data_IF_422010341845
#
_entry.id   IF_422010341845
#
_cell.length_a   1.000
_cell.length_b   1.000
_cell.length_c   1.000
_cell.angle_alpha   90.00
_cell.angle_beta   90.00
_cell.angle_gamma   90.00
#
_symmetry.space_group_name_H-M   'P 1'
#
loop_
_entity.id
_entity.type
_entity.pdbx_description
1 polymer ?
#
# COMPACT_ATOMS: atom_id res chain seq x y z
N UNK A 1 -13.02 -5.12 14.95
CA UNK A 1 -13.65 -3.91 15.60
C UNK A 1 -13.49 -3.56 16.82
N UNK A 2 -12.14 -3.32 16.86
CA UNK A 2 -11.88 -3.01 18.50
C UNK A 2 -10.73 -1.72 18.28
N UNK A 3 -10.02 -1.21 19.83
CA UNK A 3 -9.35 -0.52 19.70
C UNK A 3 -8.12 -0.67 18.99
N UNK A 4 -7.43 -2.00 19.49
CA UNK A 4 -6.61 -2.89 19.01
C UNK A 4 -5.96 -2.50 17.78
N UNK A 5 -7.16 -3.41 16.86
CA UNK A 5 -7.62 -3.45 15.46
C UNK A 5 -7.41 -1.88 14.82
N UNK A 6 -8.07 -1.71 15.16
CA UNK A 6 -8.87 -0.39 14.15
C UNK A 6 -7.06 0.66 14.76
N UNK A 7 -6.76 0.91 15.97
CA UNK A 7 -5.76 2.25 16.19
C UNK A 7 -4.50 1.34 16.35
N UNK A 8 -4.34 0.40 17.50
CA UNK A 8 -2.98 -0.20 17.87
C UNK A 8 -1.71 -1.05 16.50
N UNK A 9 -3.08 -1.84 16.17
CA UNK A 9 -2.36 -2.78 15.40
C UNK A 9 -1.61 -2.16 13.94
N UNK A 10 -2.34 -0.93 13.42
CA UNK A 10 -2.20 -0.38 11.89
C UNK A 10 -0.68 0.29 12.15
N UNK A 11 -0.41 1.24 13.37
CA UNK A 11 0.60 1.63 14.23
C UNK A 11 1.95 1.31 13.95
N UNK A 12 1.79 -0.29 14.95
CA UNK A 12 2.99 -1.19 15.12
C UNK A 12 3.00 -1.64 13.83
N UNK A 13 2.29 -1.96 12.71
CA UNK A 13 3.11 -2.59 11.38
C UNK A 13 3.41 -1.46 10.94
N UNK A 14 3.06 -0.38 10.84
CA UNK A 14 3.88 0.79 10.14
C UNK A 14 5.05 0.83 10.52
N UNK A 15 5.33 0.49 12.03
CA UNK A 15 6.58 0.83 12.07
C UNK A 15 7.75 -0.41 12.05
N UNK A 16 7.22 -1.30 12.31
CA UNK A 16 7.54 -3.14 12.18
C UNK A 16 7.90 -2.93 10.20
N UNK A 17 7.28 -3.25 9.44
CA UNK A 17 7.01 -3.19 7.96
C UNK A 17 7.42 -2.32 7.21
N UNK A 18 7.26 -0.84 7.50
CA UNK A 18 8.15 0.32 7.11
C UNK A 18 9.80 0.72 7.17
N UNK A 19 10.28 -0.22 7.99
CA UNK A 19 11.82 -0.32 7.95
C UNK A 19 12.65 -0.13 7.13
N UNK A 20 14.03 0.07 6.98
CA UNK A 20 14.49 -0.05 5.94
C UNK A 20 15.15 -1.42 5.71
N UNK A 21 15.21 -2.30 6.52
CA UNK A 21 15.26 -3.28 6.16
C UNK A 21 14.69 -4.08 5.33
N UNK A 22 12.85 -4.13 5.48
CA UNK A 22 12.35 -4.36 5.13
C UNK A 22 11.90 -4.10 3.52
N UNK A 23 12.42 -2.48 2.95
CA UNK A 23 12.96 -1.90 1.91
C UNK A 23 13.66 -2.67 0.91
N UNK A 24 14.70 -3.56 1.47
CA UNK A 24 15.90 -4.59 0.76
C UNK A 24 14.97 -5.59 0.18
N UNK A 25 14.16 -6.12 0.97
CA UNK A 25 13.45 -7.29 0.37
C UNK A 25 11.73 -6.75 -0.72
N UNK A 26 11.45 -5.72 -0.47
CA UNK A 26 10.28 -5.11 -1.14
C UNK A 26 10.83 -4.83 -2.80
N UNK A 27 12.29 -4.77 -2.62
CA UNK A 27 12.48 -3.80 -4.28
C UNK A 27 12.51 -4.57 -4.98
N UNK A 28 13.33 -5.65 -4.82
CA UNK A 28 13.55 -6.84 -5.82
C UNK A 28 11.93 -7.52 -6.15
N UNK A 29 11.03 -7.45 -5.53
CA UNK A 29 9.34 -7.70 -5.88
C UNK A 29 8.58 -7.05 -6.23
N UNK A 30 9.01 -5.93 -6.21
CA UNK A 30 8.42 -5.10 -7.05
C UNK A 30 9.34 -4.62 -8.60
N UNK A 31 10.55 -5.01 -8.70
CA UNK A 31 11.86 -4.92 -10.02
C UNK A 31 10.25 -5.18 -11.15
N UNK A 32 10.20 -5.02 -12.45
CA UNK A 32 9.94 -5.33 -13.63
C UNK A 32 8.17 -4.75 -13.71
N UNK A 33 7.56 -4.29 -12.87
CA UNK A 33 6.67 -3.85 -12.43
C UNK A 33 6.43 -2.20 -13.04
N UNK A 34 5.02 -2.47 -14.26
CA UNK A 34 4.71 -1.46 -15.27
C UNK A 34 3.48 -0.91 -15.59
N UNK A 35 2.76 -0.35 -15.99
CA UNK A 35 1.45 0.80 -16.13
C UNK A 35 0.65 0.29 -14.83
N UNK A 36 -0.12 -0.28 -14.79
CA UNK A 36 -1.52 0.04 -13.77
C UNK A 36 -1.15 -1.66 -13.04
N UNK A 37 -1.28 -1.10 -11.62
CA UNK A 37 -0.74 -2.79 -10.35
C UNK A 37 -1.85 -1.90 -9.49
N UNK A 38 -2.48 -3.65 -9.17
CA UNK A 38 -3.33 -4.09 -8.68
C UNK A 38 -2.40 -4.15 -7.26
N UNK A 39 -2.48 -3.60 -5.89
CA UNK A 39 -1.99 -3.56 -4.32
C UNK A 39 -3.12 -3.93 -3.95
N UNK A 40 -3.08 -5.32 -3.26
CA UNK A 40 -4.06 -6.14 -2.15
C UNK A 40 -3.04 -5.51 -0.63
N UNK A 41 -3.69 -5.09 0.43
CA UNK A 41 -2.99 -4.76 1.94
C UNK A 41 -2.33 -3.58 1.91
N UNK A 42 -2.50 -2.82 1.27
CA UNK A 42 -1.74 -1.62 0.89
C UNK A 42 -1.69 -0.92 2.28
N UNK A 43 -2.11 -0.76 3.37
CA UNK A 43 -1.31 -0.72 4.72
C UNK A 43 -1.35 0.84 4.48
N UNK A 44 -0.26 0.98 5.45
CA UNK A 44 0.56 2.16 5.55
C UNK A 44 1.34 3.01 4.46
N UNK A 45 1.31 1.96 3.16
CA UNK A 45 1.94 2.68 1.55
C UNK A 45 3.37 2.11 1.97
N UNK A 46 4.05 1.22 2.04
CA UNK A 46 5.43 0.94 2.75
C UNK A 46 5.86 0.78 1.53
N UNK A 47 4.82 0.57 0.21
CA UNK A 47 6.19 0.30 -1.35
C UNK A 47 6.26 1.47 -1.98
N UNK A 48 5.57 2.77 -1.25
CA UNK A 48 5.35 4.42 -2.18
C UNK A 48 6.93 4.65 -1.85
N UNK A 49 7.62 5.04 -3.19
CA UNK A 49 8.87 5.65 -3.44
C UNK A 49 9.56 4.07 -3.60
N UNK A 50 9.07 2.83 -3.84
CA UNK A 50 10.01 1.94 -4.29
C UNK A 50 9.22 1.24 -6.02
N UNK A 51 7.99 1.78 -6.10
CA UNK A 51 7.92 1.44 -7.36
C UNK A 51 8.57 1.54 -8.23
N UNK A 52 8.73 1.03 -9.16
CA UNK A 52 9.74 1.20 -10.84
C UNK A 52 8.73 2.79 -11.38
N UNK A 53 9.57 3.07 -11.89
CA UNK A 53 9.28 4.27 -13.02
C UNK A 53 8.04 4.00 -13.81
N UNK A 54 8.45 2.59 -14.38
CA UNK A 54 7.13 2.48 -15.34
C UNK A 54 5.88 1.76 -14.79
N UNK A 55 5.49 2.22 -13.31
CA UNK A 55 4.41 2.31 -13.00
C UNK A 55 3.42 3.66 -12.97
N UNK A 56 2.37 3.06 -14.05
CA UNK A 56 1.41 4.58 -14.21
C UNK A 56 0.12 5.00 -13.34
N UNK A 57 -0.22 3.45 -12.71
CA UNK A 57 -1.09 3.75 -11.74
C UNK A 57 -0.73 2.57 -10.69
N UNK A 58 -1.52 2.92 -9.39
CA UNK A 58 -1.51 1.77 -8.61
C UNK A 58 -2.93 1.85 -8.23
N UNK A 59 -3.90 0.76 -7.86
CA UNK A 59 -5.20 0.38 -7.89
C UNK A 59 -4.94 -0.42 -6.13
N UNK A 60 -5.46 0.41 -5.17
CA UNK A 60 -5.63 -0.50 -3.89
C UNK A 60 -6.61 -0.89 -3.20
N UNK A 61 -6.18 -2.10 -2.63
CA UNK A 61 -7.04 -2.86 -1.75
C UNK A 61 -7.28 -2.87 -0.31
N UNK A 62 -7.58 -2.50 0.79
CA UNK A 62 -7.02 -2.48 1.90
C UNK A 62 -8.33 -2.01 2.61
N UNK A 63 -9.12 -2.65 3.97
CA UNK A 63 -9.29 -3.21 4.88
C UNK A 63 -9.67 -1.51 6.32
N UNK A 64 -8.13 -1.11 6.56
CA UNK A 64 -7.27 -0.52 7.42
C UNK A 64 -7.50 1.13 6.89
N UNK A 65 -8.37 1.39 7.29
CA UNK A 65 -8.72 3.40 6.84
C UNK A 65 -7.51 3.97 7.83
N UNK A 66 -7.09 3.23 8.92
CA UNK A 66 -5.57 4.01 9.37
C UNK A 66 -4.68 3.94 9.10
N UNK A 67 -4.50 2.75 8.63
CA UNK A 67 -3.62 2.58 6.91
C UNK A 67 -3.42 3.49 6.37
N UNK A 68 -4.49 3.80 5.60
CA UNK A 68 -4.54 5.15 4.54
C UNK A 68 -4.26 6.63 5.46
N UNK A 69 -4.56 6.52 6.04
CA UNK A 69 -4.19 7.96 7.13
C UNK A 69 -2.82 7.80 7.69
N UNK A 70 -2.05 6.80 7.76
CA UNK A 70 -0.52 6.47 7.77
C UNK A 70 -0.12 6.68 6.86
N UNK A 71 -0.17 6.93 5.57
CA UNK A 71 -0.42 6.35 4.23
C UNK A 71 0.08 8.03 3.92
N UNK A 72 -0.85 8.78 4.20
CA UNK A 72 -1.11 10.41 4.16
C UNK A 72 0.18 10.97 3.34
N UNK A 73 1.32 10.92 4.51
CA UNK A 73 2.39 11.94 4.04
C UNK A 73 3.23 11.29 2.69
N UNK A 74 2.97 9.60 2.24
CA UNK A 74 3.82 8.82 1.75
C UNK A 74 3.37 9.30 0.34
N UNK A 75 1.98 9.07 -0.26
CA UNK A 75 0.97 9.41 -1.06
C UNK A 75 1.07 11.22 -1.47
N UNK A 76 1.38 12.08 -0.72
CA UNK A 76 1.61 13.35 -0.81
C UNK A 76 2.74 13.92 -1.59
N UNK A 77 3.99 12.36 -1.34
CA UNK A 77 5.35 12.90 -2.09
C UNK A 77 5.36 12.15 -2.80
N UNK A 78 4.31 10.91 -3.69
CA UNK A 78 4.19 9.56 -4.35
C UNK A 78 4.16 10.40 -5.35
N UNK A 79 4.71 10.25 -6.56
CA UNK A 79 4.65 10.63 -8.21
C UNK A 79 3.35 9.94 -8.75
N UNK A 80 3.19 8.98 -8.76
CA UNK A 80 2.30 8.01 -9.19
C UNK A 80 1.42 8.10 -8.50
N UNK A 81 0.04 7.60 -9.30
CA UNK A 81 -1.56 8.48 -8.63
C UNK A 81 -2.13 6.54 -8.11
N UNK A 82 -2.64 6.75 -6.80
CA UNK A 82 -3.10 5.56 -6.09
C UNK A 82 -4.39 5.74 -5.90
N UNK A 83 -5.13 4.48 -6.40
CA UNK A 83 -6.90 5.03 -6.32
C UNK A 83 -7.17 3.53 -5.50
N UNK A 84 -7.85 4.03 -3.87
CA UNK A 84 -8.76 3.14 -3.06
C UNK A 84 -9.72 2.18 -3.78
N UNK A 85 -9.96 1.64 -4.35
CA UNK A 85 -10.88 1.03 -5.43
C UNK A 85 -11.69 -0.05 -4.37
N UNK A 86 -11.45 -0.69 -3.40
CA UNK A 86 -12.04 -1.74 -2.23
C UNK A 86 -11.37 -1.55 -1.28
N UNK A 87 -12.72 -2.30 -0.20
CA UNK A 87 -11.51 -2.83 0.98
C UNK A 87 -11.43 -4.49 0.94
N UNK A 88 -12.06 -5.25 -0.02
CA UNK A 88 -11.80 -6.65 0.32
C UNK A 88 -11.44 -7.40 -0.84
N UNK A 89 -10.09 -8.01 -0.37
CA UNK A 89 -9.40 -8.25 -1.38
C UNK A 89 -9.67 -9.85 -2.19
N UNK A 90 -10.65 -10.42 -1.59
CA UNK A 90 -11.78 -11.40 -1.95
C UNK A 90 -12.78 -11.16 -3.05
N UNK A 91 -12.89 -9.60 -3.29
CA UNK A 91 -13.99 -8.83 -4.02
C UNK A 91 -13.37 -7.81 -4.29
N UNK A 92 -12.64 -7.69 -6.07
CA UNK A 92 -11.99 -6.83 -6.51
C UNK A 92 -12.82 -6.48 -7.71
N UNK A 93 -13.75 -5.02 -8.10
CA UNK A 93 -14.09 -4.07 -8.73
C UNK A 93 -13.28 -4.29 -9.72
N UNK A 94 -12.54 -4.94 -10.24
CA UNK A 94 -12.34 -5.17 -11.97
C UNK A 94 -13.04 -6.27 -12.31
N UNK A 95 -12.71 -5.58 -13.98
CA UNK A 95 -13.08 -6.89 -14.96
C UNK A 95 -11.66 -7.74 -15.35
N UNK A 96 -12.45 -8.93 -15.43
CA UNK A 96 -11.79 -10.40 -15.50
C UNK A 96 -10.53 -10.63 -16.87
#
# INVERSE_FOLDING_TARGET
>A
MGLYEDQVLPRVIDKVCGNAQMAKVRRPALEGLSGRVLELGFGSGPNIGLYPAEVTEVLAVDPAVVGRKLAAKRLARNPIPVDFIGLDGQVLPLED
#
